data_IF_763083819458
#
_entry.id   IF_763083819458
#
_cell.length_a   1.000
_cell.length_b   1.000
_cell.length_c   1.000
_cell.angle_alpha   90.00
_cell.angle_beta   90.00
_cell.angle_gamma   90.00
#
_symmetry.space_group_name_H-M   'P 1'
#
loop_
_entity.id
_entity.type
_entity.pdbx_description
1 polymer ?
#
# COMPACT_ATOMS: atom_id res chain seq x y z
N UNK A 1 -21.17 4.91 -1.25
CA UNK A 1 -20.25 3.96 -1.27
C UNK A 1 -18.98 4.57 -0.51
N UNK A 2 -18.46 4.57 0.42
CA UNK A 2 -17.24 5.22 0.71
C UNK A 2 -16.01 4.65 0.08
N UNK A 3 -15.17 5.41 0.40
CA UNK A 3 -14.22 5.81 -1.20
C UNK A 3 -12.90 5.36 -0.48
N UNK A 4 -12.86 5.24 1.07
CA UNK A 4 -11.26 5.32 2.01
C UNK A 4 -11.13 3.73 2.38
N UNK A 5 -10.37 3.39 2.61
CA UNK A 5 -9.87 1.91 2.74
C UNK A 5 -8.36 2.53 3.80
N UNK A 6 -8.48 2.43 5.18
CA UNK A 6 -7.12 2.74 5.80
C UNK A 6 -6.81 1.71 6.37
N UNK A 7 -5.83 0.76 5.40
CA UNK A 7 -5.91 -0.62 5.34
C UNK A 7 -4.76 -0.97 6.80
N UNK A 8 -3.99 0.17 7.24
CA UNK A 8 -2.95 0.26 8.51
C UNK A 8 -3.88 1.23 9.44
N UNK A 9 -5.04 1.09 9.50
CA UNK A 9 -5.64 2.20 10.50
C UNK A 9 -5.00 3.62 10.30
N UNK A 10 -5.19 4.31 11.61
CA UNK A 10 -4.92 6.01 11.89
C UNK A 10 -4.93 5.97 13.21
N UNK A 11 -4.21 7.26 12.93
CA UNK A 11 -4.53 7.95 14.36
C UNK A 11 -5.55 8.78 15.05
N UNK A 12 -6.82 8.32 14.28
CA UNK A 12 -8.32 8.96 14.87
C UNK A 12 -8.71 8.42 15.64
N UNK A 13 -8.84 7.43 16.12
CA UNK A 13 -9.31 6.52 17.35
C UNK A 13 -8.31 5.53 18.26
N UNK A 14 -8.13 5.44 19.19
CA UNK A 14 -7.36 4.26 20.03
C UNK A 14 -8.34 3.46 21.32
N UNK A 15 -8.21 2.49 21.44
CA UNK A 15 -8.37 0.78 21.90
C UNK A 15 -7.24 0.50 23.23
N UNK A 16 -7.90 -0.38 23.35
CA UNK A 16 -7.29 -1.37 24.28
C UNK A 16 -6.41 -2.14 23.34
N UNK A 17 -5.21 -2.91 23.68
CA UNK A 17 -4.94 -3.93 22.68
C UNK A 17 -5.37 -5.50 23.36
N UNK A 18 -6.04 -5.26 24.67
CA UNK A 18 -6.48 -6.70 24.86
C UNK A 18 -7.82 -6.74 25.14
N UNK A 19 -8.70 -5.59 25.45
CA UNK A 19 -10.06 -6.07 25.58
C UNK A 19 -11.02 -5.21 24.56
N UNK A 20 -9.92 -4.46 23.69
CA UNK A 20 -10.95 -3.40 22.47
C UNK A 20 -11.43 -2.08 23.12
N UNK A 21 -11.72 -2.12 24.23
CA UNK A 21 -12.18 -0.84 24.97
C UNK A 21 -12.14 0.07 24.31
N UNK A 22 -12.78 1.24 23.60
CA UNK A 22 -12.33 2.81 23.45
C UNK A 22 -11.68 3.11 24.12
N UNK A 23 -10.54 4.33 23.74
CA UNK A 23 -10.28 5.41 24.44
C UNK A 23 -9.86 6.71 23.88
N UNK A 24 -10.24 7.58 24.65
CA UNK A 24 -10.40 8.79 24.60
C UNK A 24 -8.70 9.53 23.03
N UNK A 25 -9.00 9.51 21.78
CA UNK A 25 -7.88 9.80 21.47
C UNK A 25 -7.05 11.07 21.87
N UNK A 26 -7.75 12.34 22.06
CA UNK A 26 -6.82 13.67 22.71
C UNK A 26 -5.85 13.38 23.47
N UNK A 27 -6.41 12.52 25.03
CA UNK A 27 -6.03 11.68 25.88
C UNK A 27 -4.94 10.93 25.14
N UNK A 28 -5.42 10.14 24.81
CA UNK A 28 -4.23 9.39 24.42
C UNK A 28 -3.17 9.98 23.85
N UNK A 29 -3.40 10.80 22.44
CA UNK A 29 -1.98 11.70 21.98
C UNK A 29 -1.52 12.52 22.89
N UNK A 30 -1.91 13.25 23.99
CA UNK A 30 -1.57 14.17 25.03
C UNK A 30 -0.13 13.16 26.12
N UNK A 31 -1.07 12.07 26.18
CA UNK A 31 -0.26 11.21 27.51
C UNK A 31 1.15 10.86 26.38
N UNK A 32 1.02 10.38 25.74
CA UNK A 32 2.18 10.01 24.59
C UNK A 32 3.01 10.92 24.47
N UNK A 33 2.48 12.53 24.16
CA UNK A 33 3.52 13.79 23.70
C UNK A 33 4.10 13.78 25.27
N UNK A 34 3.46 13.13 26.32
CA UNK A 34 4.94 13.90 28.10
C UNK A 34 4.98 12.62 28.11
N UNK A 35 5.56 11.62 26.69
CA UNK A 35 5.92 10.57 27.62
C UNK A 35 5.44 9.30 28.38
N UNK A 36 4.07 9.52 28.47
CA UNK A 36 3.52 8.58 29.68
C UNK A 36 2.32 7.65 28.65
N UNK A 37 2.85 6.07 29.02
CA UNK A 37 1.87 5.16 28.22
C UNK A 37 0.51 5.43 28.95
N UNK A 38 -0.61 5.22 27.66
CA UNK A 38 -1.96 5.00 28.44
C UNK A 38 -2.37 3.97 28.40
N UNK A 39 -2.91 3.60 29.74
CA UNK A 39 -4.01 2.28 30.55
C UNK A 39 -5.41 2.40 30.08
N UNK A 40 -5.81 1.10 29.68
CA UNK A 40 -7.33 0.89 30.14
C UNK A 40 -7.85 0.71 31.65
N UNK A 41 -8.57 2.14 31.59
CA UNK A 41 -9.49 1.77 32.57
C UNK A 41 -10.31 0.70 33.07
N UNK A 42 -10.68 0.27 31.91
CA UNK A 42 -11.36 -1.32 32.41
C UNK A 42 -10.64 -2.46 32.85
N UNK A 43 -9.44 -2.82 32.23
CA UNK A 43 -8.48 -4.03 32.31
C UNK A 43 -6.76 -3.69 32.65
N UNK A 44 -6.76 -2.59 32.52
CA UNK A 44 -5.27 -1.90 32.81
C UNK A 44 -4.40 -2.12 32.00
N UNK A 45 -4.77 -2.33 30.62
CA UNK A 45 -4.38 -3.26 29.43
C UNK A 45 -3.58 -2.06 28.48
N UNK A 46 -2.74 -2.02 27.81
CA UNK A 46 -1.85 -0.92 27.56
C UNK A 46 -2.90 -0.35 26.37
N UNK A 47 -3.05 1.14 26.05
CA UNK A 47 -3.99 1.52 24.91
C UNK A 47 -2.71 2.16 24.04
N UNK A 48 -3.50 2.17 22.68
CA UNK A 48 -2.58 2.47 21.53
C UNK A 48 -3.46 2.85 20.22
N UNK A 49 -2.99 4.13 19.45
CA UNK A 49 -4.11 4.62 18.38
C UNK A 49 -4.34 3.20 17.60
N UNK A 50 -5.56 3.25 16.76
CA UNK A 50 -6.32 2.32 15.70
C UNK A 50 -4.96 2.37 14.81
N UNK A 51 -3.95 2.02 14.76
CA UNK A 51 -2.87 1.51 13.67
C UNK A 51 -2.63 0.00 13.74
N UNK A 52 -2.31 -0.76 12.73
CA UNK A 52 -2.49 -2.03 12.71
C UNK A 52 -0.54 -1.88 12.60
N UNK A 53 0.04 -2.55 13.77
CA UNK A 53 1.31 -3.22 13.68
C UNK A 53 1.55 -4.23 13.11
N UNK A 54 2.84 -4.57 12.96
CA UNK A 54 2.93 -6.01 12.59
C UNK A 54 2.85 -6.54 13.49
N UNK A 55 1.99 -7.89 12.07
CA UNK A 55 1.97 -9.23 13.54
C UNK A 55 0.13 -9.00 13.83
N UNK A 56 -0.29 -8.09 13.56
CA UNK A 56 -2.05 -7.66 14.00
C UNK A 56 -2.93 -7.57 12.21
N UNK A 57 -3.81 -8.31 12.65
CA UNK A 57 -4.60 -8.24 11.44
C UNK A 57 -5.23 -6.57 10.60
N UNK A 58 -4.71 -6.79 9.10
CA UNK A 58 -5.59 -5.59 8.76
C UNK A 58 -7.17 -5.33 9.24
N UNK A 59 -7.89 -4.76 9.08
CA UNK A 59 -9.55 -4.42 8.86
C UNK A 59 -10.08 -5.32 8.30
N UNK A 60 -11.19 -5.85 8.54
CA UNK A 60 -12.02 -6.53 7.48
C UNK A 60 -12.71 -6.12 6.51
N UNK A 61 -12.49 -4.75 6.81
CA UNK A 61 -13.09 -3.74 5.70
C UNK A 61 -12.13 -3.63 4.34
N UNK A 62 -10.68 -3.85 4.14
CA UNK A 62 -9.96 -4.43 3.78
C UNK A 62 -10.19 -5.29 2.50
N UNK A 63 -10.39 -6.52 3.37
CA UNK A 63 -10.21 -7.97 2.70
C UNK A 63 -11.68 -7.33 2.04
N UNK A 64 -12.46 -6.87 2.23
CA UNK A 64 -14.11 -6.78 1.74
C UNK A 64 -13.56 -6.14 0.58
N UNK A 65 -13.50 -4.87 0.56
CA UNK A 65 -13.35 -3.65 -0.31
C UNK A 65 -11.80 -4.76 -1.72
N UNK A 66 -10.98 -4.74 -1.30
CA UNK A 66 -10.31 -5.30 -2.18
C UNK A 66 -10.92 -6.78 -2.98
N UNK A 67 -11.44 -7.62 -2.65
CA UNK A 67 -11.89 -8.63 -3.21
C UNK A 67 -13.74 -8.04 -3.78
N UNK A 68 -13.81 -6.87 -3.85
CA UNK A 68 -15.85 -6.63 -4.29
C UNK A 68 -15.18 -5.45 -5.19
N UNK A 69 -14.32 -4.55 -5.00
CA UNK A 69 -14.07 -3.32 -5.92
C UNK A 69 -12.91 -3.37 -7.04
N UNK A 70 -12.27 -4.49 -6.49
CA UNK A 70 -10.98 -4.63 -7.74
C UNK A 70 -11.32 -5.11 -8.87
N UNK A 71 -12.89 -6.21 -8.88
CA UNK A 71 -13.06 -6.94 -9.75
C UNK A 71 -13.83 -5.68 -10.92
N UNK A 72 -14.56 -4.61 -10.52
CA UNK A 72 -15.09 -3.88 -11.10
C UNK A 72 -14.35 -2.83 -11.63
N UNK A 73 -12.70 -2.42 -11.33
CA UNK A 73 -11.71 -1.50 -11.20
C UNK A 73 -11.76 -1.82 -13.03
N UNK A 74 -11.55 -0.49 -13.55
CA UNK A 74 -10.97 -0.05 -15.25
C UNK A 74 -9.73 0.52 -15.25
N UNK A 75 -9.20 0.91 -13.88
CA UNK A 75 -7.80 1.29 -13.57
C UNK A 75 -7.27 1.31 -12.48
N UNK A 76 -5.87 0.34 -12.36
CA UNK A 76 -5.39 0.69 -10.99
C UNK A 76 -4.19 1.55 -10.85
N UNK A 77 -4.29 2.80 -10.13
CA UNK A 77 -3.43 3.71 -9.84
C UNK A 77 -2.80 3.66 -8.52
N UNK A 78 -1.44 3.74 -8.78
CA UNK A 78 -0.21 3.13 -7.11
C UNK A 78 0.27 4.45 -7.10
N UNK A 79 0.29 5.24 -6.39
CA UNK A 79 1.01 5.79 -5.83
C UNK A 79 2.37 5.89 -4.48
N UNK A 80 3.22 6.29 -4.38
CA UNK A 80 4.15 6.61 -3.73
C UNK A 80 4.70 5.12 -2.82
N UNK A 81 4.45 3.78 -2.86
CA UNK A 81 4.51 2.60 -1.99
C UNK A 81 5.58 1.73 -2.94
N UNK A 82 6.41 1.12 -1.81
CA UNK A 82 7.48 -0.01 -2.38
C UNK A 82 6.61 -1.46 -2.89
N UNK A 83 5.37 -1.55 -2.22
CA UNK A 83 4.69 -2.49 -2.29
C UNK A 83 5.34 -4.02 -1.56
N UNK A 84 5.79 -3.93 -0.79
CA UNK A 84 6.74 -4.93 0.32
C UNK A 84 6.18 -5.25 1.62
N UNK A 85 4.67 -4.76 1.57
CA UNK A 85 4.18 -4.89 3.04
C UNK A 85 2.68 -5.78 2.49
N UNK A 86 2.61 -7.55 3.23
CA UNK A 86 1.57 -8.08 3.10
C UNK A 86 0.22 -7.89 4.25
N UNK A 87 -1.02 -7.77 3.36
CA UNK A 87 -1.48 -8.54 2.11
C UNK A 87 -2.04 -7.32 1.34
N UNK A 88 -0.83 -5.90 1.93
CA UNK A 88 -1.52 -4.45 0.75
C UNK A 88 -0.90 -4.65 -0.56
N UNK A 89 0.44 -5.56 -0.59
CA UNK A 89 0.88 -5.23 -1.70
C UNK A 89 0.67 -6.43 -3.31
N UNK A 90 -0.84 -7.16 -2.15
CA UNK A 90 -1.51 -8.15 -3.41
C UNK A 90 -2.31 -7.67 -3.36
N UNK A 91 -2.70 -6.13 -3.57
CA UNK A 91 -4.09 -5.72 -4.47
C UNK A 91 -3.75 -5.74 -6.09
N UNK A 92 -2.35 -5.45 -6.50
CA UNK A 92 -2.34 -5.62 -8.14
C UNK A 92 -2.59 -7.02 -8.75
N UNK A 93 -2.64 -7.93 -8.20
CA UNK A 93 -3.01 -9.18 -8.35
C UNK A 93 -4.61 -9.23 -8.27
N UNK A 94 -5.19 -8.71 -7.50
CA UNK A 94 -6.74 -9.06 -7.44
C UNK A 94 -7.82 -7.55 -9.14
N UNK A 95 -7.03 -7.23 -9.59
CA UNK A 95 -7.68 -6.64 -11.06
C UNK A 95 -7.44 -7.44 -12.06
N UNK A 96 -8.18 -7.11 -12.77
CA UNK A 96 -8.36 -8.00 -14.24
C UNK A 96 -7.05 -8.18 -15.31
N UNK A 97 -7.01 -9.02 -15.95
CA UNK A 97 -5.60 -9.15 -16.69
C UNK A 97 -5.61 -7.98 -17.94
N UNK A 98 -6.70 -7.41 -18.29
CA UNK A 98 -6.33 -6.53 -19.42
C UNK A 98 -6.50 -5.00 -18.75
N UNK A 99 -6.64 -4.55 -17.51
CA UNK A 99 -6.60 -3.46 -16.62
C UNK A 99 -5.54 -2.89 -16.24
N UNK A 100 -5.24 -1.70 -16.91
CA UNK A 100 -4.00 -0.77 -16.93
C UNK A 100 -3.72 -0.68 -15.14
N UNK A 101 -2.42 -0.56 -15.22
CA UNK A 101 -1.89 -0.31 -13.70
C UNK A 101 -1.03 0.37 -14.09
N UNK A 102 -1.05 1.74 -13.47
CA UNK A 102 -0.12 2.30 -13.79
C UNK A 102 0.75 3.43 -11.93
N UNK A 103 2.30 3.01 -12.26
CA UNK A 103 2.44 3.00 -11.22
C UNK A 103 2.97 4.69 -11.11
N UNK A 104 3.05 5.83 -9.71
CA UNK A 104 3.68 6.92 -9.83
C UNK A 104 4.62 6.18 -8.74
N UNK A 105 5.88 6.21 -8.93
CA UNK A 105 6.80 6.12 -7.64
C UNK A 105 8.46 6.20 -8.48
N UNK A 106 9.28 6.84 -7.57
CA UNK A 106 11.10 7.46 -7.79
C UNK A 106 11.42 5.70 -8.09
N UNK A 107 11.19 4.83 -7.67
CA UNK A 107 11.57 3.39 -7.80
C UNK A 107 10.61 2.31 -8.52
N UNK A 108 11.62 1.32 -9.70
CA UNK A 108 10.58 0.16 -10.26
C UNK A 108 10.23 -0.46 -8.77
N UNK A 109 8.73 -0.91 -8.61
CA UNK A 109 8.57 -2.13 -7.49
C UNK A 109 8.23 -3.02 -7.96
N UNK A 110 7.45 -3.92 -7.05
CA UNK A 110 6.45 -5.26 -7.25
C UNK A 110 7.46 -6.06 -8.27
N UNK A 111 8.99 -6.04 -8.41
CA UNK A 111 9.32 -7.04 -8.91
C UNK A 111 9.20 -7.24 -10.19
N UNK A 112 8.83 -9.12 -10.21
CA UNK A 112 7.71 -9.72 -11.53
C UNK A 112 6.23 -9.85 -11.21
N UNK A 113 6.04 -9.25 -10.54
CA UNK A 113 4.43 -8.42 -10.83
C UNK A 113 3.91 -7.53 -12.13
N UNK A 114 4.91 -6.83 -12.59
CA UNK A 114 4.62 -6.01 -13.64
C UNK A 114 5.80 -6.32 -14.50
N UNK A 115 5.20 -6.15 -15.67
CA UNK A 115 6.25 -5.64 -16.76
C UNK A 115 5.76 -4.07 -17.75
N UNK A 116 6.90 -3.59 -17.36
CA UNK A 116 6.91 -2.25 -17.74
C UNK A 116 7.57 -2.31 -18.99
N UNK A 117 7.06 -1.19 -19.99
CA UNK A 117 7.89 -0.90 -21.12
C UNK A 117 9.62 -1.18 -21.80
N UNK A 118 10.03 -0.69 -20.70
CA UNK A 118 11.71 -0.23 -20.83
C UNK A 118 12.24 -1.28 -20.17
N UNK A 119 11.64 -2.60 -19.27
CA UNK A 119 12.01 -3.87 -19.29
C UNK A 119 12.64 -5.06 -20.29
N UNK A 120 13.55 -5.53 -19.83
CA UNK A 120 14.44 -6.33 -21.10
C UNK A 120 13.55 -7.32 -21.26
N UNK A 121 13.67 -7.40 -22.74
CA UNK A 121 12.74 -8.81 -23.25
C UNK A 121 12.70 -10.21 -22.36
N UNK A 122 11.43 -11.12 -22.08
CA UNK A 122 11.44 -11.88 -21.55
C UNK A 122 12.32 -13.29 -22.55
N UNK A 123 12.98 -14.07 -21.53
CA UNK A 123 13.29 -14.31 -20.13
C UNK A 123 14.66 -13.35 -19.69
N UNK A 124 14.17 -12.64 -18.10
CA UNK A 124 15.51 -12.46 -17.91
C UNK A 124 16.47 -13.26 -17.80
N UNK A 125 17.40 -13.36 -17.78
CA UNK A 125 18.82 -13.86 -17.43
C UNK A 125 18.50 -14.70 -16.37
N UNK A 126 18.37 -16.23 -16.11
CA UNK A 126 18.35 -16.91 -15.04
C UNK A 126 19.71 -16.26 -14.16
N UNK A 127 19.29 -16.16 -13.09
CA UNK A 127 20.47 -15.83 -12.12
C UNK A 127 21.26 -16.74 -12.15
N UNK A 128 22.50 -17.00 -13.17
CA UNK A 128 23.15 -17.98 -13.58
C UNK A 128 24.44 -18.01 -11.73
N UNK A 129 24.72 -17.79 -10.73
CA UNK A 129 25.55 -18.12 -9.67
C UNK A 129 25.91 -16.98 -8.89
N UNK A 130 25.12 -16.85 -7.93
CA UNK A 130 25.95 -16.69 -6.29
C UNK A 130 25.51 -18.22 -5.47
N UNK A 131 25.45 -19.45 -5.40
CA UNK A 131 25.41 -20.02 -4.17
C UNK A 131 25.94 -19.30 -3.05
N UNK A 132 24.71 -18.87 -2.21
CA UNK A 132 25.15 -18.32 -1.04
C UNK A 132 24.36 -19.72 -0.17
N UNK A 133 25.42 -20.72 0.18
CA UNK A 133 24.67 -21.70 0.98
C UNK A 133 23.62 -21.51 2.06
N UNK A 134 22.55 -22.07 1.99
CA UNK A 134 21.61 -22.17 2.97
C UNK A 134 22.16 -22.79 4.31
N UNK A 135 22.99 -22.02 5.06
CA UNK A 135 22.90 -22.43 6.99
C UNK A 135 21.54 -22.18 7.45
N UNK A 136 20.96 -23.11 7.90
CA UNK A 136 19.33 -22.75 8.43
C UNK A 136 19.93 -22.42 9.26
N UNK A 137 19.21 -20.53 9.80
CA UNK A 137 19.27 -20.36 11.31
C UNK A 137 18.84 -19.06 10.79
N UNK A 138 17.44 -18.63 11.17
CA UNK A 138 16.57 -17.02 11.72
C UNK A 138 16.17 -16.44 10.26
N UNK A 139 14.87 -15.83 10.31
CA UNK A 139 14.46 -14.65 10.16
C UNK A 139 14.85 -14.17 8.77
N UNK A 140 14.34 -14.74 7.53
CA UNK A 140 14.23 -13.63 6.89
C UNK A 140 12.78 -13.84 5.60
N UNK A 141 11.96 -12.87 5.15
CA UNK A 141 10.43 -13.02 4.72
C UNK A 141 10.60 -13.30 3.19
N UNK A 142 11.49 -14.03 2.73
CA UNK A 142 11.41 -13.58 1.03
C UNK A 142 11.71 -14.90 0.25
N UNK A 143 10.35 -15.52 1.03
CA UNK A 143 9.91 -16.62 0.43
C UNK A 143 8.58 -16.89 0.43
N UNK A 144 8.25 -16.45 -0.70
CA UNK A 144 6.64 -17.10 -1.59
C UNK A 144 7.29 -18.13 -3.08
N UNK A 145 6.98 -19.19 -2.86
CA UNK A 145 7.07 -19.89 -4.29
C UNK A 145 6.24 -19.68 -5.44
N UNK A 146 7.10 -19.67 -6.42
CA UNK A 146 7.10 -19.40 -7.80
C UNK A 146 5.56 -20.03 -8.27
N UNK A 147 5.26 -20.67 -7.94
CA UNK A 147 3.85 -21.98 -8.55
C UNK A 147 2.76 -21.11 -8.45
N UNK A 148 2.90 -20.41 -9.04
CA UNK A 148 1.56 -19.46 -9.22
C UNK A 148 1.55 -19.32 -11.04
N UNK A 149 1.72 -20.39 -11.69
CA UNK A 149 1.62 -20.59 -13.36
C UNK A 149 -0.01 -19.66 -13.54
N UNK A 150 0.12 -17.82 -13.63
CA UNK A 150 -0.17 -17.42 -13.84
C UNK A 150 -0.20 -17.39 -16.14
N UNK A 151 -0.93 -18.39 -16.26
CA UNK A 151 -0.50 -18.07 -18.43
C UNK A 151 -1.46 -16.65 -18.60
N UNK A 152 -0.50 -15.96 -18.41
CA UNK A 152 -0.69 -14.49 -19.33
C UNK A 152 0.04 -14.35 -20.19
N UNK A 153 -0.64 -14.16 -21.81
CA UNK A 153 0.04 -14.42 -23.01
C UNK A 153 0.42 -13.05 -22.94
N UNK A 154 1.99 -13.51 -23.98
CA UNK A 154 2.93 -11.90 -23.86
C UNK A 154 2.57 -10.53 -24.43
N UNK A 155 1.25 -10.51 -24.90
CA UNK A 155 1.21 -9.43 -26.23
C UNK A 155 0.23 -8.58 -25.40
N UNK A 156 -0.01 -7.92 -24.42
CA UNK A 156 -0.49 -6.66 -24.07
C UNK A 156 0.21 -5.79 -22.48
N UNK A 157 0.83 -5.03 -23.58
CA UNK A 157 1.74 -4.00 -22.36
C UNK A 157 0.76 -3.35 -21.72
N UNK A 158 0.12 -3.52 -20.59
CA UNK A 158 -1.08 -2.57 -19.25
C UNK A 158 -0.33 -2.25 -18.52
N UNK A 159 1.30 -2.09 -18.26
CA UNK A 159 2.17 -1.74 -16.92
C UNK A 159 3.04 -0.60 -17.21
N UNK A 160 2.28 0.62 -16.56
CA UNK A 160 3.20 1.78 -16.71
C UNK A 160 3.87 2.54 -15.87
N UNK A 161 5.21 3.01 -16.07
CA UNK A 161 5.87 3.18 -14.59
C UNK A 161 6.32 4.38 -14.78
N UNK A 162 5.96 5.66 -14.22
CA UNK A 162 6.50 7.20 -13.86
C UNK A 162 7.51 7.37 -12.62
N UNK A 163 8.63 7.08 -13.38
CA UNK A 163 10.01 7.04 -12.63
C UNK A 163 10.34 8.15 -12.07
N UNK A 164 9.60 8.92 -11.04
CA UNK A 164 9.82 10.47 -11.05
C UNK A 164 8.92 10.71 -9.65
N UNK A 165 8.84 12.02 -8.98
CA UNK A 165 8.24 12.57 -8.01
C UNK A 165 6.55 12.46 -8.04
N UNK A 166 6.17 11.56 -7.20
CA UNK A 166 4.40 11.37 -7.02
C UNK A 166 3.81 12.87 -7.72
N UNK A 167 4.31 13.94 -6.85
CA UNK A 167 3.17 15.01 -6.33
C UNK A 167 3.00 15.61 -8.21
N UNK A 168 4.61 15.99 -8.50
CA UNK A 168 5.06 16.13 -10.11
C UNK A 168 4.03 15.64 -11.25
N UNK A 169 4.14 13.71 -10.51
CA UNK A 169 3.29 12.97 -11.75
C UNK A 169 1.78 13.36 -11.36
N UNK A 170 1.13 13.35 -10.40
CA UNK A 170 -0.21 13.77 -10.28
C UNK A 170 -0.46 15.25 -10.96
N UNK A 171 0.37 16.03 -10.87
CA UNK A 171 -0.09 17.54 -11.16
C UNK A 171 -0.22 17.21 -12.71
N UNK A 172 1.12 16.51 -13.60
CA UNK A 172 1.39 15.96 -14.87
C UNK A 172 -0.03 15.30 -15.64
N UNK A 173 -0.02 14.00 -14.73
CA UNK A 173 -1.99 13.35 -15.04
C UNK A 173 -3.42 14.58 -15.15
N UNK A 174 -3.12 15.63 -13.77
CA UNK A 174 -4.46 16.52 -13.40
C UNK A 174 -4.06 17.72 -15.02
N UNK A 175 -3.22 18.23 -15.33
CA UNK A 175 -3.18 18.50 -16.70
C UNK A 175 -3.43 18.07 -17.96
N UNK A 176 -3.28 16.99 -17.92
CA UNK A 176 -3.29 15.98 -19.52
C UNK A 176 -5.23 15.75 -19.57
N UNK A 177 -5.83 15.46 -18.17
CA UNK A 177 -7.11 15.35 -18.24
C UNK A 177 -7.39 16.39 -17.99
N UNK A 178 -6.92 17.71 -18.08
CA UNK A 178 -8.05 19.01 -18.36
C UNK A 178 -8.43 19.25 -16.52
N UNK A 179 -8.23 18.73 -15.40
CA UNK A 179 -8.26 19.09 -14.32
C UNK A 179 -7.28 19.74 -13.38
N UNK A 180 -5.98 20.46 -14.07
CA UNK A 180 -5.37 21.15 -13.38
C UNK A 180 -5.09 22.32 -12.77
N UNK A 181 -6.21 23.50 -13.42
CA UNK A 181 -6.73 24.40 -12.49
C UNK A 181 -7.15 23.80 -11.61
N UNK A 182 -8.32 23.11 -11.65
CA UNK A 182 -8.69 22.27 -10.12
C UNK A 182 -7.75 22.27 -9.16
N UNK A 183 -7.14 21.11 -9.58
CA UNK A 183 -5.93 20.93 -8.59
C UNK A 183 -5.48 21.57 -7.64
N UNK A 184 -4.83 22.62 -8.82
CA UNK A 184 -3.71 23.89 -8.10
C UNK A 184 -5.02 24.63 -6.94
N UNK A 185 -6.04 25.00 -7.49
CA UNK A 185 -6.98 25.67 -6.25
C UNK A 185 -7.23 25.45 -4.77
N UNK A 186 -7.32 23.56 -5.07
CA UNK A 186 -7.77 22.99 -4.08
C UNK A 186 -6.07 22.95 -3.23
N UNK A 187 -5.09 22.45 -3.91
CA UNK A 187 -3.81 22.62 -3.21
C UNK A 187 -3.73 24.00 -2.45
N UNK A 188 -4.07 25.21 -3.18
CA UNK A 188 -3.71 26.59 -2.19
C UNK A 188 -4.76 26.86 -1.54
N UNK A 189 -5.87 26.01 -1.47
CA UNK A 189 -6.97 26.33 -0.54
C UNK A 189 -6.35 25.32 0.75
N UNK A 190 -5.76 24.52 0.55
CA UNK A 190 -5.49 23.56 1.76
C UNK A 190 -3.86 24.37 2.24
N UNK A 191 -3.14 24.86 1.61
CA UNK A 191 -2.09 25.54 2.27
C UNK A 191 -1.86 26.63 2.75
N UNK A 192 -3.10 27.70 2.66
CA UNK A 192 -3.76 28.34 3.07
C UNK A 192 -4.50 28.25 4.84
N UNK A 193 -4.40 26.99 5.07
CA UNK A 193 -5.21 27.24 6.21
C UNK A 193 -4.12 25.87 6.95
N UNK A 194 -2.62 25.81 6.89
CA UNK A 194 -1.53 25.34 7.35
C UNK A 194 -0.73 26.32 8.23
#
# INVERSE_FOLDING_TARGET
MEKLVEAHGSFRTASCIECRERYDIDRNRKEAQEGVISHCEACGGIVKPDVVFFGEQLPEKFFKVVMEDTKEAELLLIIGTSLNVHPFAEIPFHVGPHIPRIVLNMERVGGRMFHFPDDPPYPYPSDDGEEREETASSSSSDGFSPHLHMGGQPDILRDLLFRQDCQFSVEMLAQAMGLGERLSRKVEEFEGHC
#
